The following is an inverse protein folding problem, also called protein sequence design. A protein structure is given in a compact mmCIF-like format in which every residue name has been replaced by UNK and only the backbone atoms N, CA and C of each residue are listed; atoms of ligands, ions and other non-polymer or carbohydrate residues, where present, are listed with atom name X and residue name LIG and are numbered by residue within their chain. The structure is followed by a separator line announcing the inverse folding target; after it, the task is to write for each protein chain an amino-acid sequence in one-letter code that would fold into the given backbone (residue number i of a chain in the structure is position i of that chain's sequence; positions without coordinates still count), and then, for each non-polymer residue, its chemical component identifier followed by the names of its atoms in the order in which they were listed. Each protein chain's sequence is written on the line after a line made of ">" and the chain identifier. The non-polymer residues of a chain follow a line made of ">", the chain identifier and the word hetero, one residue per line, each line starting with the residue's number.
data_IF_786056179886
#
_entry.id   IF_786056179886
#
_cell.length_a   1.000
_cell.length_b   1.000
_cell.length_c   1.000
_cell.angle_alpha   90.00
_cell.angle_beta   90.00
_cell.angle_gamma   90.00
#
_symmetry.space_group_name_H-M   'P 1'
#
loop_
_entity.id
_entity.type
_entity.pdbx_description
1 polymer ?
#
# COMPACT_ATOMS: atom_id res chain seq x y z
N UNK A 1 -16.80 -2.30 -2.17
CA UNK A 1 -16.29 -1.60 -1.75
C UNK A 1 -15.97 -0.93 -3.40
N UNK A 2 -16.12 0.59 -3.03
CA UNK A 2 -15.96 1.68 -3.75
C UNK A 2 -14.43 1.70 -4.53
N UNK A 3 -13.81 2.49 -5.27
CA UNK A 3 -13.20 2.45 -6.20
C UNK A 3 -11.82 3.27 -5.55
N UNK A 4 -12.39 4.26 -4.87
CA UNK A 4 -11.55 4.92 -4.02
C UNK A 4 -11.48 4.64 -2.44
N UNK A 5 -12.08 3.79 -1.68
CA UNK A 5 -12.13 3.06 -0.49
C UNK A 5 -10.86 1.90 -1.03
N UNK A 6 -10.55 1.54 -2.35
CA UNK A 6 -9.36 0.70 -3.00
C UNK A 6 -8.51 1.31 -3.07
N UNK A 7 -8.55 2.47 -4.07
CA UNK A 7 -7.61 3.53 -4.32
C UNK A 7 -6.21 3.94 -2.81
N UNK A 8 -7.32 4.17 -1.52
CA UNK A 8 -7.03 4.49 -0.39
C UNK A 8 -6.30 3.35 0.44
N UNK A 9 -6.82 2.50 0.12
CA UNK A 9 -6.08 1.23 0.76
C UNK A 9 -5.08 0.76 0.10
N UNK A 10 -4.69 1.13 -1.00
CA UNK A 10 -3.27 0.78 -2.26
C UNK A 10 -2.66 1.93 -1.60
N UNK A 11 -2.72 3.32 -1.02
CA UNK A 11 -2.07 4.44 -0.62
C UNK A 11 -1.41 3.79 0.71
N UNK A 12 -2.27 3.01 1.47
CA UNK A 12 -1.93 2.61 2.97
C UNK A 12 -1.18 1.59 2.59
N UNK A 13 -1.29 0.79 2.12
CA UNK A 13 -0.49 -0.70 1.91
C UNK A 13 0.83 -0.03 1.75
N UNK A 14 0.93 0.72 0.41
CA UNK A 14 2.18 0.93 -0.05
C UNK A 14 3.25 1.63 1.00
N UNK A 15 2.45 2.76 1.45
CA UNK A 15 3.12 3.57 2.68
C UNK A 15 3.72 2.64 4.05
N UNK A 16 2.61 1.52 4.12
CA UNK A 16 3.35 0.38 5.27
C UNK A 16 4.53 0.10 4.78
N UNK A 17 4.59 -0.91 3.45
CA UNK A 17 5.96 -1.57 2.79
C UNK A 17 6.74 -0.69 2.68
N UNK A 18 7.20 0.95 2.16
CA UNK A 18 8.16 1.87 2.24
C UNK A 18 8.52 1.96 4.01
N UNK A 19 7.55 1.40 4.63
CA UNK A 19 7.54 1.91 5.87
C UNK A 19 8.57 0.75 6.57
N UNK A 20 7.97 0.11 6.61
CA UNK A 20 8.94 -1.41 6.54
C UNK A 20 10.75 -1.63 5.78
N UNK A 21 10.92 -1.11 4.78
CA UNK A 21 11.90 -1.26 4.02
C UNK A 21 12.92 -0.17 4.83
N UNK A 22 12.33 1.05 5.34
CA UNK A 22 13.07 2.16 6.44
C UNK A 22 13.99 1.00 7.53
N UNK A 23 12.57 0.89 8.02
CA UNK A 23 12.90 -0.03 9.26
C UNK A 23 13.92 -1.34 9.18
N UNK A 24 13.76 -1.81 8.38
CA UNK A 24 15.10 -3.19 7.36
C UNK A 24 16.15 -2.48 7.53
N UNK A 25 16.68 -1.56 6.69
CA UNK A 25 17.60 -0.97 6.22
C UNK A 25 18.50 -0.23 7.60
N UNK A 26 17.99 0.56 8.86
CA UNK A 26 18.15 0.99 9.85
C UNK A 26 18.34 -0.50 11.16
N UNK A 27 17.72 -1.50 10.59
CA UNK A 27 18.19 -2.58 11.45
C UNK A 27 19.55 -3.37 11.15
N UNK A 28 19.87 -3.34 9.63
CA UNK A 28 21.07 -3.04 9.20
C UNK A 28 22.15 -2.42 9.45
N UNK A 29 22.00 -1.16 9.61
CA UNK A 29 22.34 0.54 9.91
C UNK A 29 23.21 -0.26 11.42
N UNK A 30 22.09 -0.38 12.05
CA UNK A 30 22.49 -0.53 13.97
C UNK A 30 23.44 -2.07 13.81
N UNK A 31 23.28 -3.03 12.86
CA UNK A 31 24.15 -4.07 13.35
C UNK A 31 25.69 -4.03 12.80
N UNK A 32 25.63 -3.19 11.57
CA UNK A 32 26.96 -2.75 11.25
C UNK A 32 27.75 -1.90 12.51
N UNK A 33 26.92 -1.44 12.67
CA UNK A 33 27.67 -0.94 14.26
C UNK A 33 27.75 -1.52 15.28
N UNK A 34 26.90 -2.38 15.55
CA UNK A 34 27.29 -3.54 16.43
C UNK A 34 28.71 -4.10 16.37
N UNK A 35 28.79 -4.89 14.95
CA UNK A 35 29.85 -5.30 14.39
C UNK A 35 31.03 -4.58 14.69
N UNK A 36 31.09 -2.93 14.57
CA UNK A 36 31.94 -2.52 14.39
C UNK A 36 32.40 -1.95 16.02
N UNK A 37 31.50 -2.08 16.60
CA UNK A 37 31.92 -2.02 17.83
C UNK A 37 32.34 -3.22 18.29
N UNK A 38 32.14 -4.49 18.81
CA UNK A 38 32.94 -5.51 18.78
C UNK A 38 33.87 -6.12 17.87
N UNK A 39 34.48 -5.40 16.69
CA UNK A 39 35.64 -4.83 16.03
C UNK A 39 36.89 -4.47 17.01
N UNK A 40 36.34 -3.25 17.85
CA UNK A 40 36.99 -2.45 18.40
C UNK A 40 37.49 -2.73 19.68
N UNK A 41 36.54 -4.02 20.24
CA UNK A 41 36.76 -4.36 21.82
C UNK A 41 37.66 -5.36 21.24
N UNK A 42 37.47 -6.16 20.29
CA UNK A 42 38.58 -7.27 19.92
C UNK A 42 40.03 -6.95 19.80
N UNK A 43 39.90 -5.91 18.83
CA UNK A 43 41.20 -5.41 18.80
C UNK A 43 41.68 -4.42 19.40
N UNK A 44 41.26 -4.88 21.14
CA UNK A 44 41.94 -3.61 22.42
C UNK A 44 41.79 -2.14 22.29
N UNK A 45 40.97 -1.37 21.26
CA UNK A 45 41.09 0.05 20.59
C UNK A 45 40.10 0.68 22.12
N UNK A 46 38.76 -0.07 22.41
CA UNK A 46 38.29 0.86 23.52
C UNK A 46 39.00 0.65 24.45
N UNK A 47 39.37 1.99 25.08
CA UNK A 47 39.96 2.31 26.24
C UNK A 47 38.96 1.98 27.26
N UNK A 48 39.28 1.36 28.67
CA UNK A 48 38.58 1.42 29.88
C UNK A 48 37.43 0.65 29.74
N UNK A 49 36.82 -0.09 29.14
CA UNK A 49 35.98 -1.37 29.33
C UNK A 49 35.72 -2.15 30.38
N UNK A 50 36.05 -2.03 31.52
CA UNK A 50 35.65 -2.65 32.64
C UNK A 50 35.23 -4.42 32.38
N UNK A 51 34.19 -4.34 31.94
CA UNK A 51 34.73 -6.19 31.69
C UNK A 51 33.87 -6.41 30.12
N UNK A 52 34.93 -6.82 29.48
CA UNK A 52 35.04 -7.05 27.93
C UNK A 52 34.40 -8.19 27.44
N UNK A 53 34.33 -9.24 28.13
CA UNK A 53 33.27 -10.01 27.90
C UNK A 53 32.01 -10.47 27.92
N UNK A 54 31.53 -9.21 28.86
CA UNK A 54 29.73 -9.02 29.27
C UNK A 54 29.51 -8.27 27.97
N UNK A 55 30.62 -7.00 27.86
CA UNK A 55 30.15 -6.38 26.79
C UNK A 55 30.09 -7.44 24.99
N UNK A 56 30.49 -7.89 25.45
CA UNK A 56 30.49 -8.87 23.98
C UNK A 56 29.79 -9.67 24.16
N UNK A 57 29.28 -10.42 25.06
CA UNK A 57 27.78 -11.47 25.05
C UNK A 57 26.42 -10.12 24.98
N UNK A 58 26.57 -9.29 25.47
CA UNK A 58 25.57 -8.01 25.46
C UNK A 58 24.94 -7.56 23.93
N UNK A 59 26.48 -7.60 23.19
CA UNK A 59 26.75 -7.06 21.78
C UNK A 59 25.90 -8.28 20.67
N UNK A 60 26.34 -9.82 21.29
CA UNK A 60 25.85 -10.78 20.57
C UNK A 60 24.17 -10.52 20.63
N UNK A 61 23.77 -10.62 21.80
CA UNK A 61 22.36 -10.56 21.99
C UNK A 61 21.67 -9.12 21.89
N UNK A 62 22.38 -8.32 21.74
CA UNK A 62 21.63 -6.99 20.75
C UNK A 62 21.68 -7.44 18.93
N UNK A 63 22.62 -8.02 18.43
CA UNK A 63 22.72 -8.03 16.95
C UNK A 63 21.89 -9.05 17.15
N UNK A 64 21.48 -10.47 17.56
CA UNK A 64 19.98 -11.54 17.68
C UNK A 64 19.03 -10.68 17.45
N UNK A 65 18.96 -10.22 18.39
CA UNK A 65 17.31 -8.96 18.86
C UNK A 65 17.56 -8.27 16.86
N UNK A 66 18.30 -7.45 16.64
CA UNK A 66 18.13 -7.11 14.99
C UNK A 66 18.08 -8.42 14.18
N UNK A 67 18.42 -8.69 13.76
CA UNK A 67 17.95 -10.57 12.74
C UNK A 67 16.91 -10.27 13.20
N UNK A 68 16.35 -10.96 14.27
CA UNK A 68 15.00 -11.05 14.48
C UNK A 68 13.75 -10.25 14.17
N UNK A 69 14.32 -8.68 14.75
CA UNK A 69 13.72 -7.60 13.94
C UNK A 69 13.15 -7.45 12.45
N UNK A 70 14.56 -7.73 11.93
CA UNK A 70 14.35 -7.64 10.56
C UNK A 70 13.35 -8.66 9.84
N UNK A 71 13.52 -10.57 10.80
CA UNK A 71 12.81 -10.90 9.84
C UNK A 71 11.34 -10.97 10.33
N UNK A 72 10.88 -10.30 11.10
CA UNK A 72 9.59 -10.33 11.40
C UNK A 72 9.17 -8.70 10.68
N UNK A 73 9.65 -7.93 10.10
CA UNK A 73 9.56 -6.84 9.14
C UNK A 73 9.49 -7.58 7.55
N UNK A 74 10.53 -8.40 7.16
CA UNK A 74 10.06 -9.33 6.16
C UNK A 74 8.98 -9.94 6.12
N UNK A 75 8.46 -10.39 7.39
CA UNK A 75 7.36 -10.89 7.24
C UNK A 75 6.08 -9.90 6.70
N UNK A 76 6.11 -8.97 7.81
CA UNK A 76 4.94 -7.64 7.41
C UNK A 76 4.44 -7.12 5.77
N UNK A 77 6.25 -6.96 5.84
CA UNK A 77 6.72 -6.34 4.25
C UNK A 77 5.47 -7.28 3.60
N UNK A 78 6.43 -8.72 3.22
CA UNK A 78 5.46 -9.66 2.27
C UNK A 78 4.01 -9.96 1.99
N UNK A 79 3.25 -9.84 3.65
CA UNK A 79 2.00 -9.58 3.96
C UNK A 79 1.19 -8.60 3.20
N UNK A 80 2.26 -7.33 3.18
CA UNK A 80 1.17 -6.64 2.88
C UNK A 80 1.38 -5.91 1.28
N UNK A 81 2.77 -6.38 0.76
CA UNK A 81 3.18 -6.54 -0.61
C UNK A 81 1.88 -7.65 -1.20
N UNK A 82 1.54 -8.99 -0.80
CA UNK A 82 0.64 -9.89 -1.09
C UNK A 82 -0.72 -8.66 -1.19
N UNK A 83 -1.22 -7.98 -0.39
CA UNK A 83 -2.72 -7.10 -0.19
C UNK A 83 -2.29 -6.33 -1.36
N UNK A 84 -1.16 -6.03 -1.41
CA UNK A 84 -1.34 -4.56 -1.88
C UNK A 84 -1.41 -5.65 -4.29
N UNK A 85 -0.51 -6.12 -4.42
CA UNK A 85 -0.86 -7.01 -5.39
C UNK A 85 -2.68 -7.48 -5.48
N UNK A 86 -3.01 -7.66 -5.35
CA UNK A 86 -4.51 -8.02 -4.78
C UNK A 86 -5.63 -6.99 -5.49
N UNK A 87 -5.31 -5.66 -4.46
CA UNK A 87 -6.30 -4.81 -4.10
C UNK A 87 -5.14 -3.99 -5.45
N UNK A 88 -4.60 -4.22 -6.05
CA UNK A 88 -4.48 -3.42 -7.76
C UNK A 88 -4.95 -4.31 -8.80
N UNK A 89 -5.25 -5.17 -8.70
CA UNK A 89 -6.01 -6.07 -9.77
C UNK A 89 -7.31 -6.00 -9.38
N UNK A 90 -8.36 -5.83 -8.33
CA UNK A 90 -8.88 -5.51 -8.47
C UNK A 90 -9.66 -3.82 -8.58
N UNK A 91 -8.34 -3.56 -8.57
CA UNK A 91 -8.82 -1.06 -8.75
C UNK A 91 -8.43 -1.51 -10.53
N UNK A 92 -7.96 -2.54 -10.90
CA UNK A 92 -7.80 -2.39 -12.53
C UNK A 92 -8.91 -2.52 -12.87
N UNK A 93 -9.61 -3.77 -12.63
CA UNK A 93 -11.30 -4.65 -13.17
C UNK A 93 -11.98 -3.45 -12.90
N UNK A 94 -12.23 -3.24 -11.64
CA UNK A 94 -13.28 -1.77 -11.86
C UNK A 94 -13.07 -0.87 -12.40
N UNK A 95 -12.13 -0.50 -12.77
CA UNK A 95 -11.51 1.03 -13.56
C UNK A 95 -12.42 0.12 -15.13
N UNK A 96 -11.86 -1.10 -15.63
CA UNK A 96 -12.46 -1.37 -16.95
C UNK A 96 -14.04 -1.64 -16.77
N UNK A 97 -14.79 -2.29 -15.71
CA UNK A 97 -15.69 -2.00 -15.45
C UNK A 97 -16.95 -0.56 -15.90
N UNK A 98 -16.18 0.30 -14.98
CA UNK A 98 -16.76 1.74 -15.11
C UNK A 98 -16.82 2.36 -16.99
N UNK A 99 -15.18 2.09 -17.02
CA UNK A 99 -15.16 2.47 -18.61
C UNK A 99 -16.38 1.83 -19.66
N UNK A 100 -16.43 0.40 -19.29
CA UNK A 100 -17.31 -0.38 -19.58
C UNK A 100 -18.99 0.11 -20.14
N UNK A 101 -19.22 0.07 -18.84
CA UNK A 101 -20.45 0.83 -18.63
C UNK A 101 -20.31 2.34 -18.93
N UNK A 102 -19.98 3.08 -18.66
CA UNK A 102 -19.30 4.23 -19.25
C UNK A 102 -20.31 4.64 -20.74
N UNK A 103 -19.46 3.26 -21.29
CA UNK A 103 -19.54 3.43 -23.57
C UNK A 103 -20.59 2.56 -23.80
N UNK A 104 -21.60 1.60 -22.61
CA UNK A 104 -22.59 1.30 -22.81
C UNK A 104 -23.71 2.24 -22.53
N UNK A 105 -23.96 3.45 -21.63
CA UNK A 105 -24.67 4.30 -21.89
C UNK A 105 -24.49 5.44 -22.70
N UNK A 106 -23.26 5.57 -23.16
CA UNK A 106 -23.38 6.52 -24.20
C UNK A 106 -24.19 5.81 -25.31
N UNK A 107 -23.78 4.80 -25.71
CA UNK A 107 -24.38 3.74 -27.02
C UNK A 107 -25.88 4.02 -26.97
N UNK A 108 -26.22 3.72 -25.79
CA UNK A 108 -27.83 3.70 -25.20
C UNK A 108 -28.13 4.83 -25.66
N UNK A 109 -27.83 6.19 -24.98
CA UNK A 109 -28.42 7.39 -25.38
C UNK A 109 -28.01 7.60 -26.76
N UNK A 110 -27.42 7.41 -27.71
CA UNK A 110 -26.92 7.91 -29.21
C UNK A 110 -28.13 6.87 -29.65
N UNK A 111 -28.84 5.74 -29.56
CA UNK A 111 -29.65 4.87 -29.92
C UNK A 111 -31.00 5.59 -29.60
N UNK A 112 -31.25 6.51 -28.55
CA UNK A 112 -32.52 6.91 -27.98
C UNK A 112 -32.77 8.24 -28.79
N UNK A 113 -31.01 8.99 -28.61
CA UNK A 113 -31.63 10.16 -29.54
C UNK A 113 -31.78 10.10 -31.36
N UNK A 114 -31.11 9.02 -31.69
CA UNK A 114 -31.27 9.04 -33.29
C UNK A 114 -32.75 8.19 -33.65
N UNK A 115 -32.91 7.48 -32.78
CA UNK A 115 -34.95 7.61 -32.84
C UNK A 115 -35.96 8.19 -32.42
N UNK A 116 -35.46 9.09 -32.07
CA UNK A 116 -36.37 10.20 -31.90
C UNK A 116 -37.15 9.58 -30.22
N UNK A 117 -36.62 9.01 -29.84
CA UNK A 117 -37.36 8.49 -28.27
C UNK A 117 -37.25 9.24 -27.86
N UNK A 118 -36.62 10.43 -27.60
CA UNK A 118 -36.19 11.68 -26.45
C UNK A 118 -36.82 12.47 -26.47
N UNK A 119 -37.35 12.94 -27.90
CA UNK A 119 -38.39 14.20 -28.64
C UNK A 119 -39.89 13.67 -28.31
N UNK A 120 -40.19 12.05 -28.29
CA UNK A 120 -41.38 11.69 -27.60
C UNK A 120 -41.63 12.26 -26.22
N UNK A 121 -40.72 11.65 -25.22
CA UNK A 121 -40.54 11.70 -23.94
C UNK A 121 -40.70 13.64 -23.81
N UNK A 122 -40.23 14.62 -24.10
CA UNK A 122 -39.73 15.16 -24.40
C UNK A 122 -41.56 15.89 -23.72
N UNK A 123 -42.27 15.77 -25.22
CA UNK A 123 -43.28 15.90 -25.46
C UNK A 123 -44.40 15.54 -24.55
N UNK A 124 -44.63 14.39 -23.99
CA UNK A 124 -44.90 13.88 -23.31
C UNK A 124 -44.91 14.52 -22.03
N UNK A 125 -43.73 14.59 -21.36
CA UNK A 125 -43.16 15.70 -20.10
C UNK A 125 -43.98 17.08 -20.20
N UNK A 126 -43.93 17.60 -21.39
CA UNK A 126 -44.67 18.99 -21.07
C UNK A 126 -46.07 18.71 -21.26
N UNK A 127 -46.45 17.81 -21.96
CA UNK A 127 -48.14 17.44 -22.01
C UNK A 127 -48.43 17.04 -20.03
N UNK A 128 -47.77 16.35 -19.83
CA UNK A 128 -48.36 16.58 -18.30
C UNK A 128 -47.83 17.15 -17.13
N UNK A 129 -47.10 18.54 -17.55
CA UNK A 129 -46.55 19.42 -16.61
C UNK A 129 -47.73 20.24 -16.83
N UNK A 130 -48.64 20.56 -17.93
CA UNK A 130 -49.40 21.40 -18.31
C UNK A 130 -50.82 20.91 -18.26
N UNK A 131 -50.76 19.45 -17.55
CA UNK A 131 -51.80 18.96 -17.20
C UNK A 131 -52.02 19.28 -15.21
N UNK A 132 -50.67 19.32 -14.71
CA UNK A 132 -51.07 19.62 -13.23
C UNK A 132 -50.32 21.32 -12.67
N UNK A 133 -51.03 22.21 -13.41
CA UNK A 133 -51.14 23.80 -13.52
C UNK A 133 -52.22 24.02 -13.50
#
# INVERSE_FOLDING_TARGET
>A
MELNELELALDDDQKEIEGYIYEIDECHDRMQDIDEFVRAIQAGEVPALPNTAFALVEMEEEREEEENAINKYKEARGWHEEQFQKLQGQCAMLKKERAGLHKTCIEICSIFRRSGVFGVIRARLVKLNSKSA
#
